data_IF_033182160948
#
_entry.id   IF_033182160948
#
_cell.length_a   1.000
_cell.length_b   1.000
_cell.length_c   1.000
_cell.angle_alpha   90.00
_cell.angle_beta   90.00
_cell.angle_gamma   90.00
#
_symmetry.space_group_name_H-M   'P 1'
#
loop_
_entity.id
_entity.type
_entity.pdbx_description
1 polymer ?
#
# COMPACT_ATOMS: atom_id res chain seq x y z
N UNK A 1 -15.45 -6.97 3.31
CA UNK A 1 -14.69 -6.21 4.00
C UNK A 1 -13.42 -6.90 3.59
N UNK A 2 -12.21 -5.98 2.66
CA UNK A 2 -10.98 -6.47 2.06
C UNK A 2 -10.00 -6.49 3.43
N UNK A 3 -8.94 -7.23 3.18
CA UNK A 3 -7.79 -7.39 3.48
C UNK A 3 -6.56 -6.78 3.05
N UNK A 4 -5.43 -6.23 3.22
CA UNK A 4 -4.46 -5.85 2.19
C UNK A 4 -3.07 -6.65 3.24
N UNK A 5 -2.59 -7.76 2.66
CA UNK A 5 -1.35 -8.89 2.95
C UNK A 5 -0.10 -7.67 2.47
N UNK A 6 0.51 -7.46 2.75
CA UNK A 6 1.47 -6.37 2.45
C UNK A 6 3.10 -6.78 2.68
N UNK A 7 4.14 -6.79 2.27
CA UNK A 7 5.39 -7.38 2.12
C UNK A 7 6.36 -6.23 1.65
N UNK A 8 7.64 -5.74 2.32
CA UNK A 8 8.75 -5.27 1.98
C UNK A 8 9.39 -6.34 1.35
N UNK A 9 10.28 -6.22 0.67
CA UNK A 9 11.79 -6.82 0.17
C UNK A 9 12.46 -6.25 -0.81
N UNK A 10 13.65 -7.00 -0.44
CA UNK A 10 15.23 -6.06 -1.34
C UNK A 10 14.99 -7.19 -2.54
N UNK A 11 14.98 -6.56 -3.70
CA UNK A 11 15.21 -7.41 -5.04
C UNK A 11 16.26 -6.61 -5.39
N UNK A 12 17.11 -8.15 -5.84
CA UNK A 12 18.17 -7.48 -6.68
C UNK A 12 17.81 -7.00 -7.89
N UNK A 13 17.24 -8.35 -8.96
CA UNK A 13 16.97 -7.57 -10.58
C UNK A 13 15.11 -6.77 -10.54
N UNK A 14 15.35 -5.80 -10.37
CA UNK A 14 14.31 -5.22 -10.05
C UNK A 14 13.32 -5.37 -11.25
N UNK A 15 14.29 -5.03 -12.66
CA UNK A 15 13.75 -5.14 -13.71
C UNK A 15 13.08 -6.12 -14.55
N UNK A 16 13.95 -7.15 -14.12
CA UNK A 16 13.18 -9.12 -14.36
C UNK A 16 11.95 -8.99 -13.08
N UNK A 17 12.13 -8.67 -12.09
CA UNK A 17 10.56 -8.80 -10.82
C UNK A 17 9.78 -7.77 -11.63
N UNK A 18 9.92 -6.86 -12.31
CA UNK A 18 8.67 -6.07 -13.26
C UNK A 18 8.53 -6.61 -14.24
N UNK A 19 9.35 -7.42 -14.94
CA UNK A 19 8.59 -7.91 -16.67
C UNK A 19 7.68 -9.40 -15.74
N UNK A 20 8.85 -9.77 -14.89
CA UNK A 20 7.42 -10.94 -14.28
C UNK A 20 5.86 -10.56 -13.76
N UNK A 21 6.06 -9.30 -13.00
CA UNK A 21 4.82 -8.77 -12.48
C UNK A 21 4.00 -8.89 -13.17
N UNK A 22 4.66 -7.91 -14.42
CA UNK A 22 3.66 -7.49 -15.86
C UNK A 22 2.98 -8.88 -16.39
N UNK A 23 3.65 -9.46 -16.61
CA UNK A 23 3.71 -10.51 -17.65
C UNK A 23 2.64 -12.20 -17.25
N UNK A 24 3.04 -12.38 -16.39
CA UNK A 24 1.90 -13.69 -15.63
C UNK A 24 2.17 -13.55 -13.98
N UNK A 25 2.58 -13.05 -13.48
CA UNK A 25 2.79 -13.28 -11.87
C UNK A 25 1.68 -12.47 -11.21
N UNK A 26 1.18 -11.53 -11.78
CA UNK A 26 -0.27 -10.35 -11.44
C UNK A 26 -1.60 -11.65 -11.70
N UNK A 27 -1.85 -12.39 -12.73
CA UNK A 27 -2.32 -13.13 -13.07
C UNK A 27 -2.34 -14.43 -11.95
N UNK A 28 -1.58 -14.54 -11.96
CA UNK A 28 -1.06 -16.16 -11.11
C UNK A 28 -1.78 -15.90 -9.96
N UNK A 29 -1.34 -15.04 -9.56
CA UNK A 29 -1.69 -14.42 -8.09
C UNK A 29 -2.96 -14.30 -7.88
N UNK A 30 -3.67 -13.66 -8.66
CA UNK A 30 -5.34 -13.55 -8.97
C UNK A 30 -5.96 -15.03 -9.03
N UNK A 31 -5.53 -15.89 -9.97
CA UNK A 31 -5.99 -17.10 -9.95
C UNK A 31 -5.84 -18.12 -8.24
N UNK A 32 -4.81 -17.75 -7.85
CA UNK A 32 -4.59 -18.08 -6.25
C UNK A 32 -4.95 -17.04 -5.52
N UNK A 33 -6.69 -16.74 -5.89
CA UNK A 33 -7.50 -15.85 -4.93
C UNK A 33 -6.82 -14.40 -3.89
N UNK A 34 -6.07 -13.84 -4.95
CA UNK A 34 -6.03 -12.50 -5.09
C UNK A 34 -6.89 -11.45 -5.45
N UNK A 35 -7.30 -10.86 -5.19
CA UNK A 35 -8.63 -9.23 -5.52
C UNK A 35 -7.28 -8.33 -6.53
N UNK A 36 -6.86 -7.86 -5.78
CA UNK A 36 -5.69 -6.95 -6.52
C UNK A 36 -4.32 -6.96 -5.67
N UNK A 37 -3.32 -7.30 -7.23
CA UNK A 37 -1.80 -7.20 -6.81
C UNK A 37 -1.30 -6.15 -7.49
N UNK A 38 0.11 -5.15 -6.53
CA UNK A 38 0.50 -4.38 -7.30
C UNK A 38 2.14 -4.68 -6.26
N UNK A 39 2.71 -3.76 -6.94
CA UNK A 39 4.32 -3.53 -6.38
C UNK A 39 4.45 -2.37 -6.75
N UNK A 40 5.34 -1.69 -6.17
CA UNK A 40 6.36 -0.21 -6.08
C UNK A 40 7.67 -0.15 -5.33
N UNK A 41 8.39 0.15 -6.44
CA UNK A 41 9.84 0.81 -5.23
C UNK A 41 9.91 2.17 -4.71
N UNK A 42 10.58 1.85 -3.76
CA UNK A 42 10.94 2.98 -2.34
C UNK A 42 11.55 3.47 -3.05
N UNK A 43 11.46 5.05 -3.43
CA UNK A 43 12.64 5.59 -4.17
C UNK A 43 12.95 6.73 -2.76
N UNK A 44 11.88 7.37 -1.91
CA UNK A 44 11.69 8.14 -0.90
C UNK A 44 11.42 7.89 0.03
N UNK A 45 12.03 7.22 0.92
CA UNK A 45 11.69 6.55 2.13
C UNK A 45 12.56 6.13 3.49
N UNK A 46 13.36 6.78 3.79
CA UNK A 46 14.64 6.90 4.60
C UNK A 46 15.42 5.48 4.38
N UNK A 47 15.65 5.02 5.99
CA UNK A 47 16.14 3.43 5.57
C UNK A 47 15.29 2.24 4.61
N UNK A 48 13.75 2.32 3.99
CA UNK A 48 13.42 1.68 3.08
C UNK A 48 13.69 2.03 1.97
N UNK A 49 14.55 2.77 1.34
CA UNK A 49 15.01 3.55 -0.25
C UNK A 49 15.60 2.25 -0.53
N UNK A 50 15.05 2.04 -1.73
CA UNK A 50 15.62 0.80 -2.76
C UNK A 50 14.43 -0.44 -2.60
N UNK A 51 14.03 -0.44 -1.42
CA UNK A 51 12.97 -1.51 -1.01
C UNK A 51 12.00 -1.81 -2.00
N UNK A 52 11.03 -2.54 -2.35
CA UNK A 52 10.14 -3.23 -2.97
C UNK A 52 8.73 -3.47 -2.21
N UNK A 53 7.84 -2.45 -2.00
CA UNK A 53 6.78 -2.96 -1.46
C UNK A 53 5.87 -3.50 -2.51
N UNK A 54 5.26 -4.90 -1.71
CA UNK A 54 3.99 -5.55 -2.51
C UNK A 54 3.06 -5.52 -1.81
N UNK A 55 1.62 -5.39 -2.75
CA UNK A 55 0.81 -5.91 -1.53
C UNK A 55 -0.77 -6.36 -2.57
N UNK A 56 -0.95 -7.39 -2.06
CA UNK A 56 -2.45 -8.56 -1.96
C UNK A 56 -3.67 -8.06 -1.50
N UNK A 57 -4.55 -7.65 -2.12
CA UNK A 57 -5.77 -7.81 -1.50
C UNK A 57 -6.25 -8.85 -2.04
N UNK A 58 -6.97 -9.22 -0.55
CA UNK A 58 -8.05 -10.50 -0.27
C UNK A 58 -9.09 -10.08 0.29
N UNK A 59 -10.52 -11.68 0.21
CA UNK A 59 -11.59 -11.30 0.61
C UNK A 59 -11.50 -10.95 2.60
N UNK A 60 -10.77 -12.22 2.91
CA UNK A 60 -10.49 -12.56 4.34
C UNK A 60 -9.36 -12.05 4.87
N UNK A 61 -8.84 -12.07 6.74
CA UNK A 61 -7.42 -12.00 6.56
C UNK A 61 -7.24 -13.76 6.60
N UNK A 62 -8.10 -14.73 6.33
CA UNK A 62 -7.62 -16.05 6.67
C UNK A 62 -7.42 -16.47 4.79
N UNK A 63 -7.80 -15.80 3.77
CA UNK A 63 -7.30 -16.03 2.50
C UNK A 63 -5.61 -15.08 2.23
N UNK A 64 -5.58 -14.44 3.12
CA UNK A 64 -3.94 -13.96 3.12
C UNK A 64 -3.26 -14.46 3.62
N UNK A 65 -3.47 -15.65 4.53
CA UNK A 65 -2.61 -16.35 5.06
C UNK A 65 -2.36 -17.84 3.95
N UNK A 66 -3.66 -17.72 3.59
CA UNK A 66 -3.88 -18.99 2.41
C UNK A 66 -3.00 -18.70 0.93
N UNK A 67 -3.15 -17.57 0.98
CA UNK A 67 -2.04 -17.14 -0.39
C UNK A 67 -0.87 -17.21 -0.12
N UNK A 68 -0.43 -16.32 1.49
CA UNK A 68 0.71 -16.58 1.34
C UNK A 68 1.34 -18.45 1.59
N UNK A 69 0.13 -19.59 2.00
CA UNK A 69 1.49 -20.70 2.16
C UNK A 69 1.31 -20.85 0.86
N UNK A 70 0.01 -20.43 -0.41
CA UNK A 70 -0.39 -21.31 -1.98
C UNK A 70 1.30 -20.85 -2.51
N UNK A 71 1.85 -19.35 -2.26
CA UNK A 71 2.88 -19.15 -2.48
C UNK A 71 4.06 -19.86 -2.55
N UNK A 72 4.23 -20.11 -1.56
CA UNK A 72 5.93 -21.04 -1.42
C UNK A 72 5.54 -22.57 -1.99
N UNK A 73 4.36 -22.81 -2.09
CA UNK A 73 3.61 -24.20 -3.00
C UNK A 73 3.71 -24.19 -4.28
N UNK A 74 4.08 -23.05 -4.87
CA UNK A 74 4.30 -22.54 -6.72
C UNK A 74 5.49 -23.17 -7.04
N UNK A 75 6.21 -23.72 -7.83
CA UNK A 75 7.37 -23.61 -8.24
C UNK A 75 8.06 -22.72 -8.85
N UNK A 76 7.02 -22.21 -9.64
CA UNK A 76 7.43 -21.35 -10.96
C UNK A 76 7.55 -19.63 -10.06
N UNK A 77 6.72 -19.41 -9.24
CA UNK A 77 6.97 -17.89 -8.19
C UNK A 77 7.64 -18.43 -7.54
N UNK A 78 8.04 -19.83 -6.93
CA UNK A 78 9.59 -19.76 -5.91
C UNK A 78 10.90 -19.55 -7.06
N UNK A 79 10.15 -20.27 -7.85
CA UNK A 79 12.08 -20.49 -9.28
C UNK A 79 11.80 -18.53 -9.10
N UNK A 80 10.96 -17.53 -9.47
CA UNK A 80 11.01 -16.12 -10.03
C UNK A 80 11.46 -15.80 -8.92
N UNK A 81 11.51 -15.73 -7.25
CA UNK A 81 11.86 -15.27 -6.21
C UNK A 81 13.65 -15.24 -6.53
N UNK A 82 13.99 -16.82 -6.98
CA UNK A 82 15.22 -17.03 -7.10
C UNK A 82 16.55 -16.21 -7.85
N UNK A 83 15.26 -16.38 -9.05
CA UNK A 83 15.77 -15.51 -10.43
C UNK A 83 15.75 -14.14 -10.25
N UNK A 84 15.40 -13.16 -9.65
CA UNK A 84 15.42 -12.07 -9.46
C UNK A 84 15.82 -11.54 -8.07
N UNK A 85 16.02 -12.66 -6.94
CA UNK A 85 16.73 -12.24 -6.23
C UNK A 85 16.31 -11.49 -4.92
N UNK A 86 14.91 -11.74 -4.48
CA UNK A 86 14.12 -11.68 -4.14
C UNK A 86 14.11 -11.88 -2.75
N UNK A 87 14.46 -10.82 -1.44
CA UNK A 87 14.22 -11.52 -0.57
C UNK A 87 13.46 -10.79 0.71
N UNK A 88 12.42 -11.80 1.52
CA UNK A 88 11.28 -11.07 2.10
C UNK A 88 12.06 -9.91 3.53
N UNK A 89 11.80 -8.92 3.91
CA UNK A 89 12.46 -8.07 5.13
C UNK A 89 11.32 -8.19 5.96
N UNK A 90 10.03 -8.02 5.67
CA UNK A 90 8.83 -7.73 6.50
C UNK A 90 7.35 -8.45 5.91
N UNK A 91 6.53 -8.80 7.02
CA UNK A 91 5.14 -9.20 5.86
C UNK A 91 3.99 -8.06 6.77
N UNK A 92 2.95 -7.73 6.48
CA UNK A 92 2.42 -7.13 7.33
C UNK A 92 0.33 -7.50 6.95
N UNK A 93 -0.64 -7.47 7.66
CA UNK A 93 -1.24 -8.26 7.66
C UNK A 93 -2.41 -6.39 7.87
N UNK A 94 -3.53 -6.05 7.02
CA UNK A 94 -3.79 -4.52 7.30
C UNK A 94 -5.42 -5.14 6.76
N UNK A 95 -5.87 -4.28 7.14
CA UNK A 95 -7.61 -4.15 7.07
C UNK A 95 -8.03 -2.89 5.91
N UNK A 96 -8.51 -2.90 5.13
CA UNK A 96 -9.02 -2.06 4.29
C UNK A 96 -10.03 -1.16 4.48
N UNK A 97 -10.06 0.20 4.63
CA UNK A 97 -10.90 0.86 5.42
C UNK A 97 -11.85 1.79 4.26
N UNK A 98 -10.49 2.03 3.03
CA UNK A 98 -11.05 3.18 2.19
C UNK A 98 -10.84 2.72 0.88
N UNK A 99 -11.19 2.68 -0.20
CA UNK A 99 -11.09 2.22 -1.54
C UNK A 99 -11.29 3.14 -2.45
N UNK A 100 -11.29 4.07 -3.23
CA UNK A 100 -11.54 5.18 -3.92
C UNK A 100 -10.61 5.19 -5.55
N UNK A 101 -10.84 4.89 -6.90
CA UNK A 101 -10.84 5.01 -7.95
C UNK A 101 -9.76 3.99 -7.86
N UNK A 102 -8.68 4.24 -8.72
CA UNK A 102 -7.56 2.92 -9.00
C UNK A 102 -6.34 2.73 -9.17
N UNK A 103 -5.14 2.10 -9.05
CA UNK A 103 -3.96 2.04 -9.08
C UNK A 103 -3.29 2.70 -10.18
N UNK A 104 -3.77 2.73 -11.40
CA UNK A 104 -3.22 2.82 -12.73
C UNK A 104 -2.83 4.96 -12.70
N UNK A 105 -1.28 4.43 -12.53
CA UNK A 105 -0.53 5.40 -11.99
C UNK A 105 1.25 5.13 -11.98
N UNK A 106 2.12 5.95 -12.47
CA UNK A 106 3.19 5.96 -12.26
C UNK A 106 4.03 6.07 -10.85
N UNK A 107 3.74 6.94 -9.99
CA UNK A 107 4.15 7.03 -8.68
C UNK A 107 2.46 6.75 -7.44
N UNK A 108 2.97 6.35 -6.50
CA UNK A 108 2.69 6.41 -5.27
C UNK A 108 3.00 7.18 -4.13
N UNK A 109 2.21 7.95 -3.15
CA UNK A 109 2.56 8.64 -1.97
C UNK A 109 2.11 8.29 -0.97
N UNK A 110 2.32 7.86 -0.10
CA UNK A 110 2.05 6.87 1.32
C UNK A 110 2.12 7.81 2.93
N UNK A 111 1.58 8.06 3.60
CA UNK A 111 1.73 8.75 4.75
C UNK A 111 1.11 7.86 5.66
N UNK A 112 2.04 7.56 6.97
CA UNK A 112 2.25 6.63 7.52
C UNK A 112 1.84 6.68 8.75
N UNK A 113 0.76 6.81 9.53
CA UNK A 113 0.45 7.20 10.62
C UNK A 113 0.84 6.36 11.54
N UNK A 114 0.76 7.04 13.02
CA UNK A 114 0.27 6.50 14.55
C UNK A 114 -0.86 6.40 15.12
N UNK A 115 -1.29 5.77 16.59
CA UNK A 115 -2.34 6.20 16.87
C UNK A 115 -3.24 5.70 17.11
N UNK A 116 -3.95 5.71 17.87
CA UNK A 116 -5.80 4.43 18.32
C UNK A 116 -6.70 4.68 16.72
N UNK A 117 -7.14 3.36 16.33
CA UNK A 117 -7.84 3.01 14.81
C UNK A 117 -8.65 4.30 15.15
N UNK A 118 -9.00 4.96 14.10
CA UNK A 118 -10.25 5.83 13.60
C UNK A 118 -11.30 4.45 13.59
N UNK A 119 -12.57 5.40 13.63
CA UNK A 119 -13.79 4.58 13.16
C UNK A 119 -14.12 5.12 11.73
N UNK A 120 -14.85 3.74 11.46
CA UNK A 120 -15.40 3.44 9.67
C UNK A 120 -15.37 4.95 9.40
N UNK A 121 -16.77 5.96 10.40
CA UNK A 121 -16.87 7.23 9.75
C UNK A 121 -15.79 8.26 9.94
N UNK A 122 -14.95 8.19 10.76
CA UNK A 122 -13.87 9.25 10.66
C UNK A 122 -13.07 8.54 9.24
N UNK A 123 -12.36 7.51 8.76
CA UNK A 123 -11.85 7.26 7.91
C UNK A 123 -12.37 7.43 6.43
N UNK A 124 -13.73 7.38 6.54
CA UNK A 124 -14.79 7.48 5.16
C UNK A 124 -14.58 9.41 5.15
N UNK A 125 -15.08 10.19 6.50
CA UNK A 125 -14.59 11.16 6.31
C UNK A 125 -13.78 12.42 5.96
N UNK A 126 -12.43 12.03 6.51
CA UNK A 126 -11.09 11.77 6.10
C UNK A 126 -11.04 11.59 4.62
N UNK A 127 -11.44 10.59 4.22
CA UNK A 127 -11.04 10.41 2.62
C UNK A 127 -11.70 11.36 1.52
N UNK A 128 -12.95 11.20 1.94
CA UNK A 128 -13.86 12.42 1.38
C UNK A 128 -13.28 13.57 1.46
N UNK A 129 -12.49 14.04 1.96
CA UNK A 129 -11.86 15.61 2.06
C UNK A 129 -10.65 15.15 1.04
N UNK A 130 -9.67 14.49 1.46
CA UNK A 130 -9.12 14.11 0.31
C UNK A 130 -9.15 14.22 -0.84
N UNK A 131 -9.91 13.32 -0.79
CA UNK A 131 -10.71 12.77 -2.58
C UNK A 131 -11.05 14.03 -2.99
N UNK A 132 -11.74 14.66 -2.01
CA UNK A 132 -12.48 16.07 -2.91
C UNK A 132 -11.34 16.93 -3.48
N UNK A 133 -10.29 17.14 -3.19
CA UNK A 133 -9.31 18.01 -3.59
C UNK A 133 -8.15 17.62 -4.25
N UNK A 134 -8.12 16.17 -3.81
CA UNK A 134 -7.03 15.36 -4.68
C UNK A 134 -7.27 14.60 -6.31
N UNK A 135 -8.55 14.26 -6.05
CA UNK A 135 -9.38 13.79 -7.39
C UNK A 135 -9.02 14.33 -8.95
N UNK A 136 -8.39 15.30 -8.34
CA UNK A 136 -8.10 15.57 -10.07
C UNK A 136 -6.30 16.25 -10.25
N UNK A 137 -6.10 15.31 -9.46
CA UNK A 137 -4.24 14.74 -9.82
C UNK A 137 -4.02 14.04 -8.89
N UNK A 138 -4.89 12.45 -8.84
CA UNK A 138 -4.81 11.33 -8.54
C UNK A 138 -5.44 10.34 -9.06
N UNK A 139 -5.16 9.13 -9.51
CA UNK A 139 -6.09 7.75 -10.05
C UNK A 139 -6.72 7.53 -9.07
N UNK A 140 -6.23 6.94 -7.68
CA UNK A 140 -7.07 6.64 -6.39
C UNK A 140 -6.12 6.81 -5.60
N UNK A 141 -6.86 6.12 -3.95
CA UNK A 141 -6.76 6.38 -3.18
C UNK A 141 -7.20 4.93 -2.32
N UNK A 142 -6.03 4.94 -1.44
CA UNK A 142 -6.33 3.99 -0.39
C UNK A 142 -6.22 3.90 0.95
N UNK A 143 -7.18 3.62 1.98
CA UNK A 143 -6.99 3.76 3.49
C UNK A 143 -6.90 2.41 4.13
N UNK A 144 -5.55 2.14 5.12
CA UNK A 144 -5.60 0.80 5.39
C UNK A 144 -5.38 1.15 7.12
N UNK A 145 -5.78 0.30 7.85
CA UNK A 145 -5.82 -0.25 9.05
C UNK A 145 -4.81 -1.35 9.75
N UNK A 146 -3.56 -0.90 10.34
CA UNK A 146 -2.72 -2.01 10.66
C UNK A 146 -3.37 -3.06 11.42
N UNK A 147 -3.36 -4.30 11.14
CA UNK A 147 -3.44 -5.14 12.14
C UNK A 147 -2.50 -6.14 13.03
N UNK A 148 -1.18 -6.56 11.87
CA UNK A 148 -0.69 -6.53 12.00
C UNK A 148 1.07 -6.81 11.51
N UNK A 149 2.56 -5.84 11.99
CA UNK A 149 3.24 -5.29 11.06
C UNK A 149 4.51 -5.58 12.15
N UNK A 150 4.69 -6.07 13.02
CA UNK A 150 5.66 -6.86 14.30
C UNK A 150 5.42 -5.23 15.40
N UNK A 151 7.27 -4.89 15.20
CA UNK A 151 7.18 -3.60 16.31
C UNK A 151 6.92 -2.67 15.80
N UNK A 152 6.51 -2.64 14.59
CA UNK A 152 6.58 -1.31 13.98
C UNK A 152 5.22 -0.32 14.73
N UNK A 153 5.78 1.08 15.20
CA UNK A 153 4.89 2.30 15.94
C UNK A 153 3.73 2.81 14.67
N UNK A 154 3.54 2.08 13.21
CA UNK A 154 2.81 2.43 12.49
C UNK A 154 1.24 2.10 12.61
N UNK A 155 0.11 2.39 12.63
CA UNK A 155 -0.77 1.85 12.51
C UNK A 155 -2.01 1.63 11.67
N UNK A 156 -1.22 3.03 10.84
CA UNK A 156 -2.53 3.88 9.45
C UNK A 156 -1.61 3.78 8.96
N UNK A 157 -1.97 3.68 7.14
CA UNK A 157 -1.71 4.26 6.04
C UNK A 157 -2.60 4.59 5.02
N UNK A 158 -2.49 5.56 4.14
CA UNK A 158 -3.20 6.14 3.50
C UNK A 158 -2.41 6.82 2.37
N UNK A 159 -2.60 5.48 1.06
CA UNK A 159 -1.75 5.84 0.01
C UNK A 159 -2.44 6.34 -1.19
N UNK A 160 -2.21 7.35 -2.19
CA UNK A 160 -2.78 7.86 -3.34
C UNK A 160 -1.36 7.35 -4.51
N UNK A 161 -2.23 7.08 -5.70
CA UNK A 161 -1.53 7.23 -7.05
C UNK A 161 -1.57 8.15 -7.64
N UNK A 162 -0.93 8.54 -8.12
CA UNK A 162 -0.75 9.78 -9.70
C UNK A 162 0.16 10.09 -10.43
N UNK A 163 0.23 10.48 -11.61
CA UNK A 163 1.57 10.44 -12.53
C UNK A 163 2.35 11.69 -12.47
N UNK A 164 2.02 12.38 -11.33
CA UNK A 164 2.66 13.98 -11.20
C UNK A 164 3.06 14.09 -9.42
N UNK A 165 3.99 13.64 -8.90
CA UNK A 165 4.54 13.74 -7.45
C UNK A 165 4.01 15.44 -7.22
N UNK A 166 4.30 16.43 -8.04
CA UNK A 166 4.10 17.67 -7.71
C UNK A 166 2.96 17.46 -7.27
N UNK A 167 1.75 17.54 -8.20
CA UNK A 167 0.50 17.62 -8.43
C UNK A 167 -0.50 17.32 -7.06
N UNK A 168 0.18 15.81 -6.94
CA UNK A 168 -0.39 15.06 -5.68
C UNK A 168 0.07 15.64 -4.42
N UNK A 169 1.08 16.30 -4.50
CA UNK A 169 1.24 16.90 -3.09
C UNK A 169 0.47 18.36 -2.68
N UNK A 170 0.96 19.00 -4.07
CA UNK A 170 0.27 20.46 -3.97
C UNK A 170 -1.47 19.75 -3.71
N UNK A 171 -2.40 19.24 -4.20
CA UNK A 171 -3.46 19.18 -4.04
C UNK A 171 -4.21 18.71 -3.00
N UNK A 172 -3.05 17.51 -2.25
CA UNK A 172 -3.30 16.89 -0.70
C UNK A 172 -2.86 18.19 0.51
N UNK A 173 -2.21 19.41 0.14
CA UNK A 173 -2.03 20.58 1.26
C UNK A 173 -3.10 20.84 1.98
N UNK A 174 -3.87 21.20 1.41
CA UNK A 174 -5.28 22.21 1.67
C UNK A 174 -5.78 20.76 2.56
N UNK A 175 -6.43 19.52 2.42
CA UNK A 175 -6.82 18.64 2.97
C UNK A 175 -6.51 17.78 4.72
N UNK A 176 -5.21 18.18 4.50
CA UNK A 176 -4.07 18.27 6.20
C UNK A 176 -4.80 19.46 6.87
N UNK A 177 -4.88 20.58 6.17
CA UNK A 177 -5.63 21.58 6.95
C UNK A 177 -7.15 21.93 6.96
N UNK A 178 -7.94 21.08 7.07
CA UNK A 178 -9.33 20.45 7.08
C UNK A 178 -8.93 20.29 8.80
N UNK A 179 -10.23 20.90 9.32
CA UNK A 179 -10.20 20.62 10.78
C UNK A 179 -10.94 19.61 11.46
N UNK A 180 -11.89 19.01 10.95
CA UNK A 180 -11.92 17.61 10.91
C UNK A 180 -11.35 16.47 10.85
N UNK A 181 -10.79 16.26 9.94
CA UNK A 181 -9.25 16.03 9.65
C UNK A 181 -8.15 15.74 10.92
N UNK A 182 -7.95 17.06 11.43
CA UNK A 182 -7.20 17.67 12.52
C UNK A 182 -7.69 16.82 13.62
N UNK A 183 -9.23 17.44 14.03
CA UNK A 183 -9.87 16.63 15.09
C UNK A 183 -10.05 15.39 15.14
N UNK A 184 -10.38 14.72 14.26
CA UNK A 184 -10.11 13.20 13.94
C UNK A 184 -8.41 12.76 14.26
N UNK A 185 -7.58 13.38 13.50
CA UNK A 185 -6.29 12.88 14.07
C UNK A 185 -5.93 13.27 15.78
N UNK A 186 -6.70 14.14 16.05
CA UNK A 186 -6.42 14.32 17.59
C UNK A 186 -6.91 13.62 18.39
N UNK A 187 -7.91 13.07 18.06
CA UNK A 187 -8.98 12.47 19.29
C UNK A 187 -8.60 10.69 19.35
N UNK A 188 -8.17 10.57 18.28
CA UNK A 188 -7.05 9.09 18.39
C UNK A 188 -5.26 9.10 19.31
N UNK A 189 -4.92 10.55 19.28
CA UNK A 189 -3.54 10.70 19.56
C UNK A 189 -2.72 10.50 18.36
N UNK A 190 -3.50 10.61 17.52
CA UNK A 190 -2.31 10.01 15.80
C UNK A 190 -1.46 10.88 15.26
N UNK A 191 -0.71 11.01 14.68
CA UNK A 191 -0.08 11.69 14.16
C UNK A 191 1.06 10.80 13.04
N UNK A 192 1.11 11.82 11.87
CA UNK A 192 1.88 11.19 10.50
C UNK A 192 3.46 11.16 11.19
N UNK A 193 3.88 9.93 11.23
CA UNK A 193 5.79 9.83 11.66
C UNK A 193 6.20 8.79 10.66
N UNK A 194 5.50 9.13 9.42
CA UNK A 194 6.81 9.36 7.93
C UNK A 194 5.82 9.12 7.04
N UNK A 195 6.85 9.07 5.69
CA UNK A 195 6.08 9.31 4.41
C UNK A 195 6.87 8.77 3.46
N UNK A 196 6.43 7.95 2.36
CA UNK A 196 7.36 7.16 1.38
C UNK A 196 6.48 7.89 0.11
N UNK A 197 7.44 8.14 -0.77
CA UNK A 197 7.48 7.81 -2.49
C UNK A 197 8.09 7.17 -3.20
N UNK A 198 6.98 6.36 -3.67
CA UNK A 198 7.41 5.28 -4.62
C UNK A 198 7.12 5.10 -5.97
N UNK A 199 7.89 4.75 -6.65
CA UNK A 199 7.53 4.56 -8.57
C UNK A 199 6.45 3.01 -8.66
N UNK A 200 5.44 2.83 -8.90
CA UNK A 200 4.83 1.87 -9.64
C UNK A 200 5.86 1.02 -10.18
N UNK A 201 5.62 -0.07 -10.00
CA UNK A 201 6.24 -1.42 -10.69
C UNK A 201 5.52 -2.41 -11.75
N UNK A 202 4.19 -2.67 -11.35
CA UNK A 202 3.05 -3.12 -11.67
C UNK A 202 1.46 -2.98 -11.10
#
# INVERSE_FOLDING_TARGET
>A
MTYMYGVTASVADVKKFTEAGNSWVKDRLIEMGALEVGASQIVMGGAAAGTVGVSFSTETADAAMELNAAFYQDPELVKMMQDTGVQVNTRALAKMQVVVGNTDAEYVVSNLGSGMPLSEEQWKYNFDVFWSKAGGAATGMRGVQMISNGPSPITAMGSAWGNSIDEMLAATAEAWMDPGVQENMASTGGSIVGRVIARKLF
#
